data_IF_232322185313
#
_entry.id   IF_232322185313
#
_cell.length_a   1.000
_cell.length_b   1.000
_cell.length_c   1.000
_cell.angle_alpha   90.00
_cell.angle_beta   90.00
_cell.angle_gamma   90.00
#
_symmetry.space_group_name_H-M   'P 1'
#
loop_
_entity.id
_entity.type
_entity.pdbx_description
1 polymer ?
#
# COMPACT_ATOMS: atom_id res chain seq x y z
N UNK A 1 31.06 1.91 6.20
CA UNK A 1 31.13 2.46 7.80
C UNK A 1 29.98 1.19 7.64
N UNK A 2 30.48 0.64 9.19
CA UNK A 2 30.05 -0.83 9.82
C UNK A 2 29.02 -0.33 11.05
N UNK A 3 27.24 -0.14 9.99
CA UNK A 3 26.02 0.50 11.10
C UNK A 3 25.88 -0.69 11.83
N UNK A 4 26.61 -0.34 13.34
CA UNK A 4 26.33 -1.58 14.39
C UNK A 4 25.02 -1.56 14.91
N UNK A 5 24.20 -3.04 15.22
CA UNK A 5 23.25 -3.33 15.15
C UNK A 5 22.69 -2.76 16.41
N UNK A 6 21.97 -1.19 16.22
CA UNK A 6 21.64 -0.52 17.44
C UNK A 6 20.13 -1.21 17.23
N UNK A 7 19.30 -1.53 18.44
CA UNK A 7 18.41 -2.06 19.15
C UNK A 7 17.27 -0.59 18.31
N UNK A 8 16.63 -0.01 17.87
CA UNK A 8 15.89 1.22 18.06
C UNK A 8 13.95 0.56 17.88
N UNK A 9 13.85 1.81 18.58
CA UNK A 9 12.17 2.18 18.87
C UNK A 9 11.59 2.55 17.50
N UNK A 10 10.64 2.80 17.39
CA UNK A 10 9.65 3.25 16.00
C UNK A 10 10.07 4.32 16.03
N UNK A 11 10.09 5.30 17.06
CA UNK A 11 9.99 6.71 17.24
C UNK A 11 11.39 7.10 16.68
N UNK A 12 12.60 6.52 17.32
CA UNK A 12 13.83 6.77 16.49
C UNK A 12 13.99 6.54 15.35
N UNK A 13 13.18 5.19 14.82
CA UNK A 13 13.33 4.88 13.38
C UNK A 13 12.83 5.70 12.56
N UNK A 14 11.60 6.59 12.65
CA UNK A 14 10.71 7.65 11.95
C UNK A 14 11.89 8.56 11.75
N UNK A 15 12.91 9.16 12.64
CA UNK A 15 14.50 10.29 12.72
C UNK A 15 15.35 9.61 12.28
N UNK A 16 15.56 7.93 12.11
CA UNK A 16 16.78 7.79 11.54
C UNK A 16 17.48 8.23 9.82
N UNK A 17 18.22 9.16 10.32
CA UNK A 17 19.09 9.49 8.88
C UNK A 17 20.54 8.94 8.70
N UNK A 18 20.76 8.03 8.15
CA UNK A 18 22.27 7.53 8.09
C UNK A 18 23.13 8.80 6.95
N UNK A 19 22.48 9.71 6.43
CA UNK A 19 23.26 10.44 4.99
C UNK A 19 22.53 9.83 4.02
N UNK A 20 22.66 8.65 3.75
CA UNK A 20 22.70 7.67 2.42
C UNK A 20 21.08 7.74 2.13
N UNK A 21 20.94 7.72 0.44
CA UNK A 21 19.28 7.20 0.14
C UNK A 21 18.84 5.75 0.28
N UNK A 22 19.39 5.08 1.48
CA UNK A 22 19.04 3.60 1.58
C UNK A 22 17.66 3.89 2.53
N UNK A 23 17.19 3.02 2.04
CA UNK A 23 15.67 2.75 2.49
C UNK A 23 15.82 1.51 3.78
N UNK A 24 15.42 1.37 4.96
CA UNK A 24 15.45 0.31 5.51
C UNK A 24 14.02 -0.11 6.26
N UNK A 25 13.93 -0.97 6.74
CA UNK A 25 12.90 -1.51 7.49
C UNK A 25 13.15 -1.87 8.70
N UNK A 26 12.28 -1.44 9.64
CA UNK A 26 12.61 -1.82 11.46
C UNK A 26 11.49 -3.31 11.41
N UNK A 27 12.69 -4.45 11.98
CA UNK A 27 12.40 -5.69 11.79
C UNK A 27 12.70 -6.08 13.40
N UNK A 28 11.72 -6.14 14.11
CA UNK A 28 12.18 -6.64 15.77
C UNK A 28 13.44 -5.65 16.11
N UNK A 29 12.95 -4.51 15.73
CA UNK A 29 13.87 -3.37 16.37
C UNK A 29 15.24 -3.12 15.68
N UNK A 30 15.30 -4.04 14.53
CA UNK A 30 16.56 -3.69 13.46
C UNK A 30 16.58 -3.21 12.66
N UNK A 31 17.22 -2.25 11.98
CA UNK A 31 17.21 -1.46 10.36
C UNK A 31 18.09 -3.13 9.64
N UNK A 32 17.02 -3.32 8.79
CA UNK A 32 17.36 -4.10 7.64
C UNK A 32 17.15 -3.26 6.03
N UNK A 33 18.26 -2.90 5.30
CA UNK A 33 18.12 -2.18 4.50
C UNK A 33 17.28 -2.87 3.36
N UNK A 34 16.17 -1.93 2.76
CA UNK A 34 15.29 -2.49 2.21
C UNK A 34 15.97 -2.78 0.53
N UNK A 35 15.75 -3.77 0.13
CA UNK A 35 16.59 -4.42 -1.38
C UNK A 35 16.25 -3.03 -1.96
N UNK A 36 17.27 -2.08 -3.03
CA UNK A 36 16.57 -1.43 -3.49
C UNK A 36 16.58 -2.05 -4.60
N UNK A 37 15.34 -2.61 -5.17
CA UNK A 37 14.62 -3.24 -6.05
C UNK A 37 15.18 -2.46 -7.20
N UNK A 38 16.03 -3.87 -7.76
CA UNK A 38 16.66 -3.55 -8.64
C UNK A 38 15.91 -3.39 -9.83
N UNK A 39 15.60 -2.40 -11.03
CA UNK A 39 14.51 -1.71 -12.03
C UNK A 39 13.40 -2.82 -11.92
N UNK A 40 13.45 -4.39 -12.79
CA UNK A 40 12.95 -5.24 -12.66
C UNK A 40 11.77 -5.36 -11.15
N UNK A 41 12.09 -4.95 -9.95
CA UNK A 41 11.13 -5.02 -9.23
C UNK A 41 10.04 -3.99 -9.50
N UNK A 42 10.38 -2.92 -10.37
CA UNK A 42 9.31 -1.66 -10.59
C UNK A 42 8.72 -2.50 -11.67
N UNK A 43 9.27 -3.29 -12.41
CA UNK A 43 8.72 -3.62 -13.55
C UNK A 43 8.04 -4.68 -13.49
N UNK A 44 7.80 -5.64 -12.54
CA UNK A 44 7.41 -6.63 -11.72
C UNK A 44 5.95 -6.21 -11.18
N UNK A 45 5.88 -5.03 -10.39
CA UNK A 45 4.93 -4.17 -10.11
C UNK A 45 4.14 -3.16 -10.76
N UNK A 46 4.82 -2.78 -12.09
CA UNK A 46 3.94 -2.24 -13.30
C UNK A 46 3.55 -3.54 -13.96
N UNK A 47 3.54 -4.40 -14.26
CA UNK A 47 3.40 -5.66 -14.77
C UNK A 47 2.02 -6.05 -13.97
N UNK A 48 2.19 -6.22 -12.56
CA UNK A 48 1.09 -6.95 -11.52
C UNK A 48 -0.03 -5.83 -11.92
N UNK A 49 0.02 -4.65 -11.43
CA UNK A 49 -0.67 -3.66 -11.34
C UNK A 49 -1.42 -3.54 -13.11
N UNK A 50 -1.21 -3.50 -13.89
CA UNK A 50 -2.05 -3.81 -15.36
C UNK A 50 -2.62 -4.85 -15.20
N UNK A 51 -2.13 -6.01 -15.46
CA UNK A 51 -2.54 -7.35 -14.78
C UNK A 51 -4.00 -7.14 -14.19
N UNK A 52 -3.81 -6.73 -12.70
CA UNK A 52 -5.11 -6.33 -11.86
C UNK A 52 -6.09 -5.46 -12.26
N UNK A 53 -5.35 -4.24 -13.13
CA UNK A 53 -6.48 -3.51 -14.03
C UNK A 53 -7.27 -4.25 -15.05
N UNK A 54 -6.79 -4.90 -15.91
CA UNK A 54 -7.13 -5.66 -17.01
C UNK A 54 -8.14 -6.47 -16.28
N UNK A 55 -7.78 -7.26 -15.32
CA UNK A 55 -8.73 -8.15 -14.37
C UNK A 55 -9.87 -7.70 -13.90
N UNK A 56 -9.74 -6.23 -13.45
CA UNK A 56 -11.26 -5.72 -12.69
C UNK A 56 -11.96 -5.13 -13.87
N UNK A 57 -11.15 -4.70 -14.80
CA UNK A 57 -12.19 -4.38 -16.23
C UNK A 57 -13.43 -5.46 -16.74
N UNK A 58 -12.27 -6.99 -16.84
CA UNK A 58 -12.61 -8.05 -17.51
C UNK A 58 -14.23 -8.37 -16.64
N UNK A 59 -14.03 -8.42 -14.86
CA UNK A 59 -14.70 -8.51 -14.22
C UNK A 59 -16.33 -7.39 -14.54
N UNK A 60 -15.86 -6.64 -14.92
CA UNK A 60 -17.16 -5.75 -14.86
C UNK A 60 -17.55 -4.70 -13.74
N UNK A 61 -16.22 -4.84 -13.14
CA UNK A 61 -16.09 -4.19 -11.46
C UNK A 61 -15.20 -3.04 -12.05
N UNK A 62 -15.44 -2.04 -13.18
CA UNK A 62 -15.07 -0.52 -13.40
C UNK A 62 -15.13 0.27 -11.68
N UNK A 63 -16.39 0.41 -10.85
CA UNK A 63 -16.43 0.68 -9.91
C UNK A 63 -15.49 0.19 -9.06
N UNK A 64 -14.50 -0.54 -8.81
CA UNK A 64 -13.49 -0.60 -7.60
C UNK A 64 -12.10 -0.39 -8.74
N UNK A 65 -11.99 -0.28 -9.71
CA UNK A 65 -10.70 0.47 -10.57
C UNK A 65 -10.50 2.07 -9.66
N UNK A 66 -11.77 2.41 -10.04
CA UNK A 66 -11.37 4.35 -9.01
C UNK A 66 -11.52 4.47 -7.72
N UNK A 67 -11.81 3.30 -7.04
CA UNK A 67 -12.17 3.73 -5.98
C UNK A 67 -10.89 3.37 -4.49
N UNK A 68 -9.52 2.64 -5.51
CA UNK A 68 -8.39 3.20 -4.80
C UNK A 68 -7.87 4.55 -5.13
N UNK A 69 -8.50 5.20 -5.93
CA UNK A 69 -7.81 6.89 -6.05
C UNK A 69 -8.59 8.06 -5.57
N UNK A 70 -9.41 7.59 -4.72
CA UNK A 70 -10.66 8.45 -3.98
C UNK A 70 -10.97 7.34 -3.36
N UNK A 71 -10.61 7.69 -1.41
CA UNK A 71 -11.08 6.92 -0.68
C UNK A 71 -12.27 7.85 -0.40
N UNK A 72 -13.80 7.00 -0.88
CA UNK A 72 -14.79 7.85 -0.42
C UNK A 72 -15.86 6.09 -0.57
N UNK A 73 -15.54 5.58 0.95
CA UNK A 73 -16.64 4.79 1.48
C UNK A 73 -18.00 5.20 1.22
N UNK A 74 -18.96 4.38 0.31
CA UNK A 74 -20.08 4.69 0.28
C UNK A 74 -20.61 3.36 1.01
N UNK A 75 -21.03 3.70 2.05
CA UNK A 75 -21.72 2.89 3.03
C UNK A 75 -23.04 2.72 2.35
N UNK A 76 -23.26 1.36 1.49
CA UNK A 76 -24.38 1.05 1.37
C UNK A 76 -25.17 0.24 2.20
N UNK A 77 -26.37 0.62 2.50
CA UNK A 77 -27.49 0.09 3.01
C UNK A 77 -28.50 0.69 2.60
N UNK A 78 -28.76 -0.09 1.47
CA UNK A 78 -30.65 -0.24 1.65
C UNK A 78 -30.95 -1.04 2.15
N UNK A 79 -32.24 -1.01 3.33
CA UNK A 79 -33.21 -2.13 3.55
C UNK A 79 -33.96 -0.92 4.17
N UNK A 80 -35.72 -1.36 3.62
CA UNK A 80 -36.43 -1.60 3.05
C UNK A 80 -37.98 -1.23 3.27
N UNK A 81 -38.62 -1.16 2.13
CA UNK A 81 -39.80 -1.01 1.62
C UNK A 81 -40.67 -0.87 3.08
N UNK A 82 -41.65 -0.07 3.14
CA UNK A 82 -42.63 0.38 3.55
C UNK A 82 -43.78 1.21 2.95
N UNK A 83 -44.39 1.38 2.51
CA UNK A 83 -45.52 2.05 2.01
C UNK A 83 -46.73 1.95 3.20
N UNK A 84 -47.80 2.93 3.08
CA UNK A 84 -48.77 3.36 2.49
C UNK A 84 -49.26 5.02 3.05
N UNK A 85 -49.52 5.42 1.85
CA UNK A 85 -50.57 6.58 1.65
C UNK A 85 -51.49 6.88 3.29
N UNK A 86 -51.34 8.38 3.82
CA UNK A 86 -53.13 8.62 3.99
C UNK A 86 -52.48 10.61 3.73
#
# INVERSE_FOLDING_TARGET
>A
MTVAVQKLTFEEYLKYEDGTDTRYELVNGELVPMSVGKGIHALIVDFLVDQIKRAIVELGRSDMAMSAASGRTVAQRRQTRDFPYS
#
